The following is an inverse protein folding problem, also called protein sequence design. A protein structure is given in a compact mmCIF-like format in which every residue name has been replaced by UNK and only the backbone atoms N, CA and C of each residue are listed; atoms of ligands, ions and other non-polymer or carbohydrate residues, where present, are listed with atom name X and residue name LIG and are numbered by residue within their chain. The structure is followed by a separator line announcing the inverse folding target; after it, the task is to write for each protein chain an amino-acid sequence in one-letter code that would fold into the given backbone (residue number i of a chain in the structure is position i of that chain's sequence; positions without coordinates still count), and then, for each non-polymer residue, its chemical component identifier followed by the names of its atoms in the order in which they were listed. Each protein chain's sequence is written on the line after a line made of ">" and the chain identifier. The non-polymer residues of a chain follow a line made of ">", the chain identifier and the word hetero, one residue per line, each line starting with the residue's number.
data_IF_082179384573
#
_entry.id   IF_082179384573
#
_cell.length_a   1.000
_cell.length_b   1.000
_cell.length_c   1.000
_cell.angle_alpha   90.00
_cell.angle_beta   90.00
_cell.angle_gamma   90.00
#
_symmetry.space_group_name_H-M   'P 1'
#
loop_
_entity.id
_entity.type
_entity.pdbx_description
1 polymer ?
#
# COMPACT_ATOMS: atom_id res chain seq x y z
N UNK A 1 -3.68 -0.15 -30.74
CA UNK A 1 -4.94 -1.30 -30.04
C UNK A 1 -3.83 -1.55 -28.43
N UNK A 2 -4.55 -1.32 -27.50
CA UNK A 2 -3.86 -1.53 -26.23
C UNK A 2 -4.00 -2.53 -26.05
N UNK A 3 -3.58 -4.02 -25.77
CA UNK A 3 -3.70 -5.22 -25.24
C UNK A 3 -4.41 -5.02 -23.64
N UNK A 4 -5.24 -5.24 -23.30
CA UNK A 4 -5.96 -5.46 -21.70
C UNK A 4 -5.63 -6.95 -21.40
N UNK A 5 -4.38 -7.30 -21.19
CA UNK A 5 -4.50 -8.18 -20.35
C UNK A 5 -4.41 -7.91 -19.26
N UNK A 6 -6.00 -8.13 -18.46
CA UNK A 6 -6.33 -8.21 -17.10
C UNK A 6 -5.71 -9.39 -16.54
N UNK A 7 -4.80 -8.94 -15.42
CA UNK A 7 -4.10 -10.19 -15.21
C UNK A 7 -5.57 -10.39 -14.14
N UNK A 8 -5.91 -11.60 -13.89
CA UNK A 8 -6.90 -12.67 -13.56
C UNK A 8 -6.03 -12.87 -11.97
N UNK A 9 -6.32 -12.62 -10.45
CA UNK A 9 -5.41 -12.76 -9.80
C UNK A 9 -6.37 -12.94 -8.20
N UNK A 10 -6.85 -14.07 -8.00
CA UNK A 10 -8.25 -14.59 -7.02
C UNK A 10 -7.48 -13.72 -5.80
N UNK A 11 -6.35 -13.51 -5.53
CA UNK A 11 -5.62 -13.02 -4.36
C UNK A 11 -4.75 -11.83 -4.23
N UNK A 12 -4.84 -10.87 -5.42
CA UNK A 12 -4.43 -9.60 -5.24
C UNK A 12 -4.94 -8.45 -6.05
N UNK A 13 -6.09 -8.08 -5.77
CA UNK A 13 -7.03 -7.19 -6.12
C UNK A 13 -5.87 -5.94 -6.93
N UNK A 14 -4.81 -5.30 -6.24
CA UNK A 14 -4.07 -4.66 -6.93
C UNK A 14 -3.51 -4.80 -8.19
N UNK A 15 -3.24 -6.14 -8.48
CA UNK A 15 -1.88 -6.84 -9.60
C UNK A 15 -2.70 -6.66 -10.95
N UNK A 16 -4.47 -6.80 -10.53
CA UNK A 16 -5.01 -6.24 -11.56
C UNK A 16 -4.80 -5.08 -12.30
N UNK A 17 -4.76 -4.58 -11.76
CA UNK A 17 -4.71 -2.46 -11.73
C UNK A 17 -3.16 -2.13 -12.10
N UNK A 18 -2.23 -2.90 -11.68
CA UNK A 18 -1.16 -2.52 -12.24
C UNK A 18 -0.83 -2.65 -13.42
N UNK A 19 -0.18 -1.56 -13.83
CA UNK A 19 0.58 -1.63 -15.27
C UNK A 19 1.91 -1.97 -15.04
N UNK A 20 2.29 -2.72 -16.23
CA UNK A 20 3.35 -3.33 -16.53
C UNK A 20 4.20 -1.74 -16.66
N UNK A 21 5.42 -1.66 -16.01
CA UNK A 21 6.27 -0.57 -15.48
C UNK A 21 7.34 -0.50 -16.99
N UNK A 22 7.50 0.32 -17.58
CA UNK A 22 8.40 0.19 -19.12
C UNK A 22 9.79 0.45 -17.95
N UNK A 23 10.95 0.29 -18.57
CA UNK A 23 12.43 0.57 -17.87
C UNK A 23 12.59 1.76 -17.57
N UNK A 24 11.97 2.99 -18.20
CA UNK A 24 11.80 4.33 -17.85
C UNK A 24 10.81 4.30 -16.74
N UNK A 25 9.53 3.67 -16.37
CA UNK A 25 8.71 4.18 -15.29
C UNK A 25 9.32 3.14 -13.92
N UNK A 26 10.20 2.45 -14.08
CA UNK A 26 10.27 1.38 -13.14
C UNK A 26 11.15 2.13 -11.57
N UNK A 27 9.79 2.09 -10.63
CA UNK A 27 11.12 2.53 -9.03
C UNK A 27 12.06 1.55 -8.87
N UNK A 28 12.55 0.78 -9.62
CA UNK A 28 13.97 0.05 -9.16
C UNK A 28 15.00 1.00 -9.46
N UNK A 29 15.18 1.46 -10.90
CA UNK A 29 15.71 2.80 -11.43
C UNK A 29 15.81 3.79 -10.82
N UNK A 30 14.60 4.48 -10.69
CA UNK A 30 14.44 5.43 -10.32
C UNK A 30 14.71 6.23 -8.82
N UNK A 31 14.48 4.99 -7.74
CA UNK A 31 14.63 5.10 -6.40
C UNK A 31 15.58 4.62 -5.74
N UNK A 32 16.28 4.74 -4.22
CA UNK A 32 16.56 4.35 -3.73
C UNK A 32 16.44 2.68 -3.38
N UNK A 33 17.24 1.80 -2.97
CA UNK A 33 16.59 0.28 -2.61
C UNK A 33 15.53 0.29 -1.13
N UNK A 34 15.55 1.21 -0.45
CA UNK A 34 14.85 0.67 0.60
C UNK A 34 13.52 1.81 -0.28
N UNK A 35 13.24 2.66 -0.88
CA UNK A 35 12.35 3.29 -1.05
C UNK A 35 11.74 2.52 -2.62
N UNK A 36 12.32 1.45 -3.24
CA UNK A 36 12.11 0.82 -4.52
C UNK A 36 11.51 -0.44 -3.22
N UNK A 37 12.15 -0.82 -2.63
CA UNK A 37 11.43 -1.53 -1.80
C UNK A 37 10.04 -1.28 -0.98
N UNK A 38 9.91 0.05 -0.42
CA UNK A 38 8.34 -0.04 -0.26
C UNK A 38 7.17 0.35 -1.17
N UNK A 39 7.43 0.74 -2.51
CA UNK A 39 6.97 1.10 -3.72
C UNK A 39 6.58 -0.54 -4.07
N UNK A 40 7.78 -1.59 -3.99
CA UNK A 40 7.44 -2.96 -4.24
C UNK A 40 6.32 -3.31 -3.39
N UNK A 41 6.58 -2.75 -2.11
CA UNK A 41 5.58 -3.94 -0.88
C UNK A 41 3.94 -3.26 -1.07
N UNK A 42 3.78 -1.89 -1.90
CA UNK A 42 2.59 -1.02 -1.81
C UNK A 42 2.48 -1.85 -3.00
N UNK A 43 3.12 -2.79 -4.13
CA UNK A 43 2.58 -2.57 -5.61
C UNK A 43 1.94 -4.15 -5.17
N UNK A 44 3.22 -5.00 -4.73
CA UNK A 44 3.07 -6.57 -4.26
C UNK A 44 1.79 -6.95 -3.50
N UNK A 45 0.90 -6.04 -2.30
CA UNK A 45 0.01 -6.37 -1.39
C UNK A 45 0.71 -6.68 -0.50
N UNK A 46 2.17 -6.80 0.23
CA UNK A 46 2.25 -7.17 1.30
C UNK A 46 2.96 -6.29 2.32
N UNK A 47 2.41 -5.38 2.72
CA UNK A 47 2.55 -3.96 3.22
C UNK A 47 1.99 -4.39 5.13
N UNK A 48 0.89 -5.54 4.77
CA UNK A 48 0.23 -6.12 6.07
C UNK A 48 1.30 -7.22 6.59
N UNK A 49 2.18 -7.02 7.39
CA UNK A 49 2.84 -8.34 8.02
C UNK A 49 2.23 -9.62 8.50
N UNK A 50 0.75 -9.56 8.71
CA UNK A 50 0.01 -11.09 8.99
C UNK A 50 -0.81 -11.25 7.40
N UNK A 51 -0.30 -10.86 6.50
CA UNK A 51 -0.63 -11.21 4.63
C UNK A 51 -1.16 -12.39 4.69
N UNK A 52 -2.06 -13.00 4.52
CA UNK A 52 -2.57 -14.40 4.36
C UNK A 52 -1.98 -15.17 3.45
N UNK A 53 -1.11 -14.64 2.12
CA UNK A 53 -0.46 -15.00 1.09
C UNK A 53 0.78 -15.75 2.45
N UNK A 54 1.69 -15.33 3.01
CA UNK A 54 2.76 -15.74 4.13
C UNK A 54 2.19 -16.30 5.09
N UNK A 55 0.84 -16.40 5.73
CA UNK A 55 0.32 -17.11 6.95
C UNK A 55 -1.18 -17.18 6.78
N UNK A 56 -2.02 -18.02 6.59
CA UNK A 56 -2.96 -18.36 5.60
C UNK A 56 -3.90 -18.27 7.07
N UNK A 57 -3.40 -19.07 8.38
CA UNK A 57 -4.06 -19.13 9.68
C UNK A 57 -3.74 -17.78 10.44
N UNK A 58 -3.32 -16.87 9.68
CA UNK A 58 -3.29 -15.19 10.16
C UNK A 58 -4.73 -14.41 10.28
N UNK A 59 -4.98 -13.70 11.63
CA UNK A 59 -6.61 -12.74 11.24
C UNK A 59 -5.83 -11.61 10.44
N UNK A 60 -6.70 -11.66 9.39
CA UNK A 60 -6.62 -10.28 8.15
C UNK A 60 -7.16 -9.04 8.60
N UNK A 61 -7.56 -8.84 9.45
CA UNK A 61 -8.13 -7.55 10.38
C UNK A 61 -7.10 -6.41 10.21
N UNK A 62 -7.68 -5.37 10.16
CA UNK A 62 -6.78 -4.31 10.23
C UNK A 62 -6.29 -4.26 11.81
N UNK A 63 -4.93 -4.39 12.09
CA UNK A 63 -4.39 -4.28 13.48
C UNK A 63 -4.42 -3.11 14.39
N UNK A 64 -4.72 -2.04 13.09
CA UNK A 64 -4.63 -0.30 13.83
C UNK A 64 -6.08 -0.17 13.94
N UNK A 65 -7.00 -0.52 13.32
CA UNK A 65 -8.50 -0.55 13.26
C UNK A 65 -9.56 -1.44 13.75
N UNK A 66 -9.88 -1.21 15.31
CA UNK A 66 -10.72 -2.19 16.12
C UNK A 66 -12.09 -2.37 15.60
N UNK A 67 -12.26 -1.63 14.55
CA UNK A 67 -13.90 -2.37 13.48
C UNK A 67 -13.84 -3.48 12.96
N UNK A 68 -12.61 -4.24 12.82
CA UNK A 68 -12.77 -5.50 11.57
C UNK A 68 -12.58 -5.35 10.67
N UNK A 69 -11.96 -4.12 10.03
CA UNK A 69 -12.05 -4.09 8.39
C UNK A 69 -10.78 -5.14 7.52
N UNK A 70 -10.58 -5.58 7.18
CA UNK A 70 -9.98 -6.44 6.77
C UNK A 70 -8.85 -5.77 5.99
N UNK A 71 -7.25 -5.50 6.91
CA UNK A 71 -6.27 -4.92 6.45
C UNK A 71 -5.62 -5.69 4.52
N UNK A 72 -5.74 -4.59 3.67
CA UNK A 72 -5.53 -4.95 2.37
C UNK A 72 -4.86 -3.69 2.24
N UNK A 73 -4.01 -3.50 1.41
CA UNK A 73 -3.11 -2.38 1.15
C UNK A 73 -4.13 -1.15 0.38
N UNK A 74 -4.94 -1.56 -0.45
CA UNK A 74 -6.31 0.04 -0.44
C UNK A 74 -6.63 0.24 0.86
N UNK A 75 -7.13 -0.44 1.96
CA UNK A 75 -7.76 -0.18 3.36
C UNK A 75 -6.57 0.85 3.87
N UNK A 76 -5.12 0.06 3.55
CA UNK A 76 -3.33 1.31 4.66
C UNK A 76 -3.73 2.35 3.94
N UNK A 77 -3.54 1.99 2.60
CA UNK A 77 -3.30 3.46 1.67
C UNK A 77 -4.15 4.34 1.47
N UNK A 78 -5.53 4.04 1.75
CA UNK A 78 -6.89 5.35 1.21
C UNK A 78 -7.66 5.61 1.97
N UNK A 79 -8.20 4.37 2.78
CA UNK A 79 -9.49 4.59 3.67
C UNK A 79 -9.19 4.46 5.56
N UNK A 80 -8.27 3.88 5.97
CA UNK A 80 -8.25 3.42 7.18
C UNK A 80 -8.21 4.92 8.25
N UNK A 81 -9.09 4.74 8.84
CA UNK A 81 -9.38 6.10 9.65
C UNK A 81 -8.41 6.13 10.69
N UNK A 82 -7.47 5.32 11.27
CA UNK A 82 -6.87 6.05 11.71
C UNK A 82 -5.08 6.67 11.22
N UNK A 83 -4.88 6.27 9.95
CA UNK A 83 -4.17 6.91 8.76
C UNK A 83 -4.76 7.81 8.13
N UNK A 84 -5.69 8.81 8.53
CA UNK A 84 -6.07 9.62 7.78
C UNK A 84 -5.33 11.25 8.30
N UNK A 85 -4.43 11.53 9.15
CA UNK A 85 -3.67 12.33 9.35
C UNK A 85 -2.38 12.28 8.29
N UNK A 86 -1.69 11.43 8.15
CA UNK A 86 -0.72 10.64 7.45
C UNK A 86 -1.20 10.65 6.15
N UNK A 87 -2.03 10.69 5.45
CA UNK A 87 -2.83 10.53 4.45
C UNK A 87 -2.90 12.02 4.03
N UNK A 88 -3.06 13.07 4.81
CA UNK A 88 -4.00 14.18 5.23
C UNK A 88 -2.22 15.14 4.73
N UNK A 89 -1.20 14.65 5.82
CA UNK A 89 0.41 15.27 5.35
C UNK A 89 0.77 14.57 3.89
N UNK A 90 0.20 13.63 3.34
CA UNK A 90 1.76 12.60 2.38
C UNK A 90 0.58 13.25 1.04
N UNK A 91 -0.91 13.18 1.43
CA UNK A 91 -1.72 13.63 -0.59
C UNK A 91 -2.77 14.91 -0.13
N UNK A 92 -2.59 15.40 1.00
CA UNK A 92 -3.41 16.30 1.10
C UNK A 92 -5.08 16.14 1.31
N UNK A 93 -5.38 14.80 1.80
CA UNK A 93 -6.69 14.48 2.01
C UNK A 93 -6.77 13.14 2.51
N UNK A 94 -7.77 13.22 3.53
CA UNK A 94 -8.20 12.21 4.93
C UNK A 94 -8.54 11.00 4.25
N UNK A 95 -8.74 10.64 2.95
CA UNK A 95 -9.32 9.45 2.46
C UNK A 95 -9.08 9.23 0.70
N UNK A 96 -8.55 8.21 0.26
CA UNK A 96 -7.91 8.25 -1.38
C UNK A 96 -9.49 7.63 -1.81
N UNK A 97 -9.63 7.68 -2.97
CA UNK A 97 -10.66 6.63 -4.04
C UNK A 97 -9.68 6.09 -4.47
N UNK A 98 -10.12 4.25 -5.12
CA UNK A 98 -8.99 3.21 -5.72
C UNK A 98 -8.42 3.38 -6.38
N UNK A 99 -8.87 4.65 -7.62
CA UNK A 99 -8.15 5.16 -8.96
C UNK A 99 -7.03 5.63 -8.01
N UNK A 100 -7.13 6.81 -7.44
CA UNK A 100 -5.98 7.85 -6.65
C UNK A 100 -4.96 7.07 -6.24
N UNK A 101 -5.37 6.28 -4.82
CA UNK A 101 -4.37 5.13 -4.90
C UNK A 101 -3.43 4.46 -5.58
N UNK A 102 -4.06 3.83 -6.72
CA UNK A 102 -3.88 3.20 -8.02
C UNK A 102 -2.90 3.87 -8.64
N UNK A 103 -3.37 5.18 -9.15
CA UNK A 103 -2.39 6.46 -9.63
C UNK A 103 -0.95 6.50 -9.21
N UNK A 104 -0.67 6.82 -7.62
CA UNK A 104 0.45 6.75 -6.86
C UNK A 104 1.01 5.81 -6.84
N UNK A 105 0.68 4.21 -6.87
CA UNK A 105 1.23 2.80 -7.01
C UNK A 105 1.97 3.03 -8.60
N UNK A 106 1.07 3.16 -9.19
CA UNK A 106 1.77 3.45 -10.63
C UNK A 106 2.47 4.24 -11.13
N UNK A 107 3.29 5.33 -10.15
CA UNK A 107 4.26 6.11 -10.85
C UNK A 107 3.96 7.70 -10.46
N UNK A 108 1.98 7.85 -10.33
CA UNK A 108 1.69 9.30 -10.30
C UNK A 108 2.63 10.24 -9.35
N UNK A 109 3.16 9.76 -8.36
CA UNK A 109 4.47 10.44 -7.35
C UNK A 109 4.54 9.25 -6.12
N UNK A 110 5.65 8.60 -6.55
CA UNK A 110 6.15 8.06 -5.32
C UNK A 110 6.88 8.63 -4.26
N UNK A 111 7.40 9.90 -4.24
CA UNK A 111 8.05 10.89 -2.98
C UNK A 111 6.73 10.56 -2.26
N UNK A 112 5.17 11.07 -2.32
CA UNK A 112 4.23 11.06 -1.53
C UNK A 112 4.07 9.54 -0.96
N UNK A 113 4.13 8.70 -2.08
CA UNK A 113 3.90 6.84 -1.27
C UNK A 113 4.64 7.14 -0.82
N UNK A 114 5.74 6.92 -0.55
CA UNK A 114 6.89 6.54 -0.13
C UNK A 114 6.79 7.54 1.53
N UNK A 115 6.57 8.83 1.37
CA UNK A 115 6.38 9.22 2.71
C UNK A 115 5.19 9.04 3.43
N UNK A 116 3.96 8.91 2.69
CA UNK A 116 3.12 7.96 3.36
C UNK A 116 3.39 6.94 4.17
N UNK A 117 4.08 5.88 3.15
CA UNK A 117 4.46 4.66 3.89
C UNK A 117 5.19 4.47 4.80
N UNK A 118 6.13 5.54 4.72
CA UNK A 118 7.10 5.43 6.38
C UNK A 118 6.43 5.81 7.41
N UNK A 119 5.49 6.67 7.29
CA UNK A 119 4.79 7.38 8.74
C UNK A 119 3.93 6.20 9.67
N UNK A 120 2.99 5.50 8.94
CA UNK A 120 2.44 4.86 9.63
C UNK A 120 2.87 3.12 9.89
N UNK A 121 4.21 3.19 8.96
CA UNK A 121 4.99 1.72 10.02
C UNK A 121 6.04 2.39 11.30
N UNK A 122 6.13 3.42 11.13
CA UNK A 122 6.92 3.83 12.61
C UNK A 122 5.59 3.92 13.62
N UNK A 123 4.76 4.62 13.13
CA UNK A 123 3.50 4.41 14.48
C UNK A 123 2.93 2.75 14.31
N UNK A 124 2.96 2.43 13.55
CA UNK A 124 2.36 0.87 14.08
C UNK A 124 3.37 0.26 15.16
N UNK A 125 4.75 0.33 14.98
CA UNK A 125 6.17 -0.35 15.34
C UNK A 125 5.77 0.42 16.82
N UNK A 126 5.33 1.77 17.04
CA UNK A 126 5.72 2.25 18.44
C UNK A 126 4.50 1.63 18.79
N UNK A 127 3.16 1.95 18.38
CA UNK A 127 1.69 0.85 18.88
C UNK A 127 2.25 -0.68 19.67
N UNK A 128 3.11 -1.51 19.04
CA UNK A 128 3.47 -2.48 19.07
C UNK A 128 4.39 -2.70 20.11
N UNK A 129 5.43 -1.28 20.77
CA UNK A 129 6.07 -1.32 21.51
C UNK A 129 5.51 -0.70 23.22
N UNK A 130 4.66 -0.39 22.73
CA UNK A 130 4.05 0.67 23.83
C UNK A 130 3.18 -0.04 24.36
N UNK A 131 2.05 -0.48 23.25
CA UNK A 131 0.59 -1.54 24.20
C UNK A 131 1.07 -2.91 24.31
N UNK A 132 1.95 -3.53 24.83
CA UNK A 132 1.76 -4.96 25.43
C UNK A 132 1.78 -4.63 26.54
#
# INVERSE_FOLDING_TARGET
>A
QQNSNFRKSNFHKLYQLLFPLSTESNYINKLKSEEASLVFQVRGEILNPKNKLLKPECDDRCTLYNMGAREDTFHFVAECPVLSEFRWASFGKDTLTTEKAYNYANGGDWDKLILFVRSPRKYRRFLEENHK
#
